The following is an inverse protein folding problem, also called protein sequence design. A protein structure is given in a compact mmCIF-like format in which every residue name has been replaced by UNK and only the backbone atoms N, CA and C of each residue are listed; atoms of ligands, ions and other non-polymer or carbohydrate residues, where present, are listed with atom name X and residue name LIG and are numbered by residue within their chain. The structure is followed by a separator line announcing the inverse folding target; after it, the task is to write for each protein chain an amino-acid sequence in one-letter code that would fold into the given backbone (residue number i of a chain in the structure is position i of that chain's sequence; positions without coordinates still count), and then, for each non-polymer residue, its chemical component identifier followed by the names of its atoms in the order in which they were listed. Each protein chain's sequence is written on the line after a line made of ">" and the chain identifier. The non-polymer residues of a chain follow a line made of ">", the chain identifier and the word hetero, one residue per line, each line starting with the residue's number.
data_IF_108007439928
#
_entry.id   IF_108007439928
#
_cell.length_a   1.000
_cell.length_b   1.000
_cell.length_c   1.000
_cell.angle_alpha   90.00
_cell.angle_beta   90.00
_cell.angle_gamma   90.00
#
_symmetry.space_group_name_H-M   'P 1'
#
loop_
_entity.id
_entity.type
_entity.pdbx_description
1 polymer ?
#
# COMPACT_ATOMS: atom_id res chain seq x y z
N UNK A 1 -24.88 -21.72 22.34
CA UNK A 1 -23.80 -21.23 23.05
C UNK A 1 -22.67 -21.58 22.14
N UNK A 2 -21.67 -20.57 21.57
CA UNK A 2 -19.98 -21.34 21.70
C UNK A 2 -19.33 -20.15 21.96
N UNK A 3 -18.83 -19.94 22.43
CA UNK A 3 -17.76 -19.09 22.84
C UNK A 3 -17.08 -18.71 21.85
N UNK A 4 -16.92 -17.34 22.15
CA UNK A 4 -15.71 -16.28 21.83
C UNK A 4 -15.04 -16.33 23.33
N UNK A 5 -14.33 -17.08 22.68
CA UNK A 5 -13.16 -17.07 23.91
C UNK A 5 -11.94 -15.77 24.51
N UNK A 6 -11.99 -14.96 25.34
CA UNK A 6 -11.81 -13.96 25.59
C UNK A 6 -10.11 -13.87 24.59
N UNK A 7 -9.84 -12.62 23.94
CA UNK A 7 -8.47 -12.41 24.21
C UNK A 7 -7.82 -11.78 24.47
N UNK A 8 -7.37 -11.39 25.59
CA UNK A 8 -6.43 -10.61 26.36
C UNK A 8 -5.18 -10.29 25.40
N UNK A 9 -5.20 -8.92 25.28
CA UNK A 9 -3.68 -8.32 24.83
C UNK A 9 -3.00 -8.07 25.67
N UNK A 10 -2.32 -8.63 26.41
CA UNK A 10 -0.91 -7.80 27.54
C UNK A 10 -0.23 -7.30 25.84
N UNK A 11 -0.20 -6.21 26.08
CA UNK A 11 1.24 -4.84 26.14
C UNK A 11 2.28 -5.14 25.51
N UNK A 12 2.41 -4.98 24.11
CA UNK A 12 3.54 -4.89 23.26
C UNK A 12 3.54 -4.86 22.31
N UNK A 13 3.43 -3.80 21.46
CA UNK A 13 3.52 -3.64 19.81
C UNK A 13 4.22 -2.99 18.69
N UNK A 14 4.99 -4.25 18.42
CA UNK A 14 5.93 -3.44 17.40
C UNK A 14 6.10 -3.92 16.13
N UNK A 15 6.71 -2.82 15.18
CA UNK A 15 6.60 -2.36 14.21
C UNK A 15 7.68 -2.88 13.29
N UNK A 16 7.50 -4.10 12.51
CA UNK A 16 8.75 -4.65 12.13
C UNK A 16 8.54 -4.81 10.72
N UNK A 17 9.34 -5.08 9.72
CA UNK A 17 8.89 -5.09 8.06
C UNK A 17 9.63 -6.83 8.16
N UNK A 18 8.68 -6.84 7.11
CA UNK A 18 8.64 -8.53 7.17
C UNK A 18 8.37 -9.14 6.01
N UNK A 19 9.26 -9.69 5.93
CA UNK A 19 10.05 -10.30 4.07
C UNK A 19 9.36 -12.08 4.08
N UNK A 20 8.13 -12.26 3.00
CA UNK A 20 7.34 -13.27 3.09
C UNK A 20 8.37 -13.96 2.39
N UNK A 21 9.31 -14.81 1.93
CA UNK A 21 9.96 -15.22 0.99
C UNK A 21 9.60 -16.62 0.18
N UNK A 22 8.62 -17.96 1.12
CA UNK A 22 8.31 -18.99 -0.10
C UNK A 22 6.92 -19.13 1.21
N UNK A 23 5.71 -19.37 0.74
CA UNK A 23 4.75 -19.83 1.70
C UNK A 23 4.50 -21.55 0.44
N UNK A 24 4.35 -22.39 1.54
CA UNK A 24 3.92 -23.30 1.62
C UNK A 24 2.31 -23.47 1.66
N UNK A 25 1.58 -23.98 0.07
CA UNK A 25 0.11 -23.94 -0.05
C UNK A 25 0.09 -25.42 -0.31
N UNK A 26 -1.08 -26.02 1.14
CA UNK A 26 -1.36 -27.26 0.72
C UNK A 26 -2.41 -27.13 0.09
N UNK A 27 -2.69 -27.32 -1.39
CA UNK A 27 -3.61 -27.25 -2.32
C UNK A 27 -5.54 -27.48 -2.08
N UNK A 28 -5.75 -26.45 -1.56
CA UNK A 28 -7.20 -26.79 -1.61
C UNK A 28 -7.92 -26.52 -2.54
N UNK A 29 -8.52 -27.21 -3.47
CA UNK A 29 -9.06 -27.05 -4.95
C UNK A 29 -10.29 -26.54 -5.01
N UNK A 30 -11.18 -25.80 -3.33
CA UNK A 30 -12.20 -25.32 -3.37
C UNK A 30 -12.53 -23.75 -3.54
N UNK A 31 -11.12 -23.16 -3.90
CA UNK A 31 -11.57 -21.70 -3.43
C UNK A 31 -10.68 -20.81 -4.70
N UNK A 32 -11.48 -19.84 -5.28
CA UNK A 32 -11.65 -19.39 -6.61
C UNK A 32 -10.84 -18.12 -6.41
N UNK A 33 -10.35 -17.65 -5.48
CA UNK A 33 -9.48 -16.24 -4.80
C UNK A 33 -8.50 -16.34 -3.98
N UNK A 34 -7.14 -16.68 -4.47
CA UNK A 34 -5.83 -16.99 -3.78
C UNK A 34 -5.06 -15.81 -4.12
N UNK A 35 -4.69 -14.68 -3.21
CA UNK A 35 -3.42 -13.69 -3.76
C UNK A 35 -2.62 -14.25 -4.72
N UNK A 36 -1.87 -13.06 -5.24
CA UNK A 36 -1.17 -13.86 -6.62
C UNK A 36 0.36 -13.95 -6.11
N UNK A 37 0.87 -13.57 -4.39
CA UNK A 37 2.33 -14.09 -4.07
C UNK A 37 1.96 -15.31 -3.79
N UNK A 38 0.55 -16.02 -3.19
CA UNK A 38 0.44 -17.62 -3.24
C UNK A 38 0.05 -18.41 -4.42
N UNK A 39 -0.58 -17.93 -5.68
CA UNK A 39 -0.82 -18.81 -6.18
C UNK A 39 0.48 -19.09 -7.53
N UNK A 40 1.82 -18.35 -7.41
CA UNK A 40 2.66 -18.90 -7.82
C UNK A 40 3.80 -19.13 -7.28
N UNK A 41 3.77 -20.99 -7.13
CA UNK A 41 4.84 -21.71 -6.56
C UNK A 41 6.55 -20.97 -6.82
N UNK A 42 6.40 -19.91 -7.46
CA UNK A 42 7.76 -19.59 -8.36
C UNK A 42 7.89 -18.39 -7.76
N UNK A 43 8.50 -18.39 -6.62
CA UNK A 43 9.58 -17.77 -6.44
C UNK A 43 9.91 -15.73 -6.65
N UNK A 44 8.83 -15.69 -6.47
CA UNK A 44 8.72 -14.00 -6.09
C UNK A 44 8.54 -13.56 -4.54
N UNK A 45 9.71 -13.12 -3.98
CA UNK A 45 9.97 -12.30 -2.58
C UNK A 45 9.60 -10.87 -3.24
N UNK A 46 8.01 -10.75 -2.02
CA UNK A 46 7.84 -9.50 -1.84
C UNK A 46 7.97 -9.30 -0.23
N UNK A 47 8.20 -7.51 -0.25
CA UNK A 47 8.41 -7.42 1.21
C UNK A 47 7.23 -6.29 1.61
N UNK A 48 6.81 -6.63 2.87
CA UNK A 48 5.79 -6.17 3.25
C UNK A 48 5.89 -5.64 4.82
N UNK A 49 5.09 -5.11 4.85
CA UNK A 49 5.18 -4.20 6.22
C UNK A 49 4.40 -4.97 6.85
N UNK A 50 4.69 -5.59 8.66
CA UNK A 50 3.48 -6.39 9.02
C UNK A 50 4.04 -5.08 10.51
N UNK A 51 2.51 -5.78 11.08
CA UNK A 51 2.04 -5.17 12.57
C UNK A 51 2.67 -6.91 13.66
N UNK A 52 3.56 -6.91 14.78
CA UNK A 52 4.20 -8.11 15.32
C UNK A 52 3.27 -7.36 17.19
N UNK A 53 2.62 -8.24 17.06
CA UNK A 53 2.17 -8.51 18.66
C UNK A 53 2.02 -9.61 19.07
N UNK A 54 2.91 -9.72 20.37
CA UNK A 54 2.56 -11.07 21.11
C UNK A 54 1.48 -11.26 21.59
N UNK A 55 0.87 -12.66 21.38
CA UNK A 55 -0.49 -12.76 22.27
C UNK A 55 -0.22 -13.69 22.93
N UNK A 56 -1.48 -14.00 24.09
CA UNK A 56 -1.71 -15.65 24.59
C UNK A 56 -3.20 -15.83 24.27
N UNK A 57 -2.76 -17.04 23.82
CA UNK A 57 -4.12 -17.77 23.85
C UNK A 57 -4.17 -18.80 25.00
N UNK A 58 -5.92 -18.78 25.76
CA UNK A 58 -6.07 -20.09 26.78
C UNK A 58 -7.38 -20.78 25.91
N UNK A 59 -6.83 -22.09 25.65
CA UNK A 59 -8.14 -23.33 25.40
C UNK A 59 -7.61 -24.27 26.41
N UNK A 60 -8.98 -24.64 26.95
CA UNK A 60 -9.12 -25.96 27.73
C UNK A 60 -8.29 -25.47 28.70
N UNK A 61 -7.72 -24.78 29.83
CA UNK A 61 -6.81 -24.28 30.43
C UNK A 61 -5.34 -24.33 29.95
N UNK A 62 -4.91 -24.59 29.27
CA UNK A 62 -4.00 -24.58 28.66
C UNK A 62 -3.39 -23.38 27.45
N UNK A 63 -2.66 -22.37 28.48
CA UNK A 63 -2.56 -21.17 28.01
C UNK A 63 -0.73 -21.74 26.85
N UNK A 64 -1.56 -21.22 25.43
CA UNK A 64 -0.38 -20.75 24.10
C UNK A 64 0.13 -19.71 24.20
N UNK A 65 1.77 -19.43 24.34
CA UNK A 65 2.13 -17.79 23.72
C UNK A 65 2.55 -18.39 22.20
N UNK A 66 2.21 -16.67 21.26
CA UNK A 66 2.42 -17.16 20.42
C UNK A 66 2.29 -15.36 19.79
N UNK A 67 3.30 -15.13 18.54
CA UNK A 67 3.71 -14.03 18.14
C UNK A 67 3.02 -13.74 16.64
N UNK A 68 2.00 -12.83 16.23
CA UNK A 68 1.39 -12.55 15.30
C UNK A 68 1.78 -11.52 15.04
N UNK A 69 2.08 -11.73 13.33
CA UNK A 69 2.84 -10.72 12.86
C UNK A 69 0.99 -10.15 11.55
N UNK A 70 0.67 -8.70 11.75
CA UNK A 70 -0.37 -9.05 11.01
C UNK A 70 -0.04 -8.29 9.81
N UNK A 71 -0.54 -8.18 8.61
CA UNK A 71 0.46 -8.35 7.05
C UNK A 71 -0.92 -7.98 6.26
N UNK A 72 -1.22 -6.60 5.70
CA UNK A 72 -1.76 -6.02 4.85
C UNK A 72 -1.07 -5.62 3.48
N UNK A 73 -1.46 -6.59 2.42
CA UNK A 73 -0.94 -6.95 1.14
C UNK A 73 -2.05 -7.26 -0.05
N UNK A 74 -2.45 -6.29 -1.04
CA UNK A 74 -3.37 -6.31 -2.07
C UNK A 74 -4.42 -6.02 -1.64
N UNK A 75 -4.74 -5.89 -0.65
CA UNK A 75 -6.31 -5.88 0.64
C UNK A 75 -6.83 -7.46 0.73
N UNK A 76 -5.81 -8.00 0.97
CA UNK A 76 -5.71 -9.40 1.66
C UNK A 76 -5.26 -9.40 3.31
N UNK A 77 -5.91 -9.46 4.33
CA UNK A 77 -5.45 -9.38 5.41
C UNK A 77 -4.45 -10.82 5.56
N UNK A 78 -3.26 -10.84 5.61
CA UNK A 78 -2.31 -12.10 6.34
C UNK A 78 -2.10 -12.16 7.93
N UNK A 79 -2.56 -13.03 8.62
CA UNK A 79 -2.16 -13.24 10.12
C UNK A 79 -1.23 -14.27 9.91
N UNK A 80 0.10 -13.52 10.30
CA UNK A 80 0.95 -14.70 10.05
C UNK A 80 1.57 -14.94 11.62
N UNK A 81 1.44 -16.19 12.27
CA UNK A 81 1.69 -16.67 13.61
C UNK A 81 2.59 -17.68 14.08
N UNK A 82 3.36 -17.55 14.46
CA UNK A 82 4.63 -17.96 15.34
C UNK A 82 4.30 -18.55 16.68
N UNK A 83 4.09 -19.84 16.48
CA UNK A 83 4.03 -21.20 17.63
C UNK A 83 5.28 -21.79 18.77
N UNK A 84 5.53 -21.86 19.69
CA UNK A 84 6.61 -22.44 20.22
C UNK A 84 7.96 -22.03 20.23
N UNK A 85 9.14 -22.71 20.03
CA UNK A 85 10.70 -22.37 20.22
C UNK A 85 10.57 -21.16 19.11
N UNK A 86 9.89 -20.84 17.92
CA UNK A 86 10.10 -19.33 17.19
C UNK A 86 9.45 -18.35 18.08
N UNK A 87 8.81 -18.11 19.14
CA UNK A 87 7.92 -17.17 19.48
C UNK A 87 9.93 -16.96 20.41
N UNK A 88 9.99 -17.46 21.17
CA UNK A 88 11.47 -17.19 22.15
C UNK A 88 12.29 -16.63 20.85
N UNK A 89 12.76 -17.32 20.19
CA UNK A 89 13.71 -16.99 18.80
C UNK A 89 13.13 -15.70 18.39
N UNK A 90 12.24 -15.22 18.66
CA UNK A 90 12.10 -13.57 18.35
C UNK A 90 11.78 -12.82 18.82
N UNK A 91 11.33 -13.39 20.06
CA UNK A 91 11.48 -12.27 21.78
C UNK A 91 12.91 -11.93 21.97
N UNK A 92 13.94 -12.86 21.82
CA UNK A 92 14.94 -12.92 21.91
C UNK A 92 15.63 -11.94 20.66
N UNK A 93 15.50 -12.29 19.35
CA UNK A 93 16.03 -11.30 18.74
C UNK A 93 15.57 -9.68 18.77
N UNK A 94 14.31 -9.14 19.05
CA UNK A 94 13.36 -8.35 19.74
C UNK A 94 14.00 -7.68 20.74
N UNK A 95 14.91 -8.50 21.94
CA UNK A 95 15.42 -8.07 22.97
C UNK A 95 17.04 -7.03 22.75
N UNK A 96 17.36 -7.78 21.85
CA UNK A 96 18.44 -7.09 21.27
C UNK A 96 18.36 -5.34 20.94
N UNK A 97 17.60 -5.04 20.87
CA UNK A 97 16.76 -3.62 20.55
C UNK A 97 17.39 -3.14 19.02
N UNK A 98 17.76 -3.83 18.13
CA UNK A 98 17.27 -3.39 16.75
C UNK A 98 16.98 -3.89 16.01
N UNK A 99 15.46 -2.98 16.47
CA UNK A 99 13.98 -3.76 16.33
C UNK A 99 13.61 -1.93 15.35
N UNK A 100 14.45 -1.00 14.81
CA UNK A 100 13.96 0.07 14.23
C UNK A 100 14.55 -0.82 12.61
N UNK A 101 13.30 -0.90 11.59
CA UNK A 101 14.06 -1.45 10.10
C UNK A 101 14.54 -3.11 10.32
N UNK A 102 13.86 -3.64 11.39
CA UNK A 102 14.28 -4.78 11.42
C UNK A 102 13.29 -6.06 10.40
N UNK A 103 14.26 -6.37 9.72
CA UNK A 103 13.92 -7.57 8.62
C UNK A 103 13.53 -8.54 8.67
N UNK A 104 12.58 -9.12 8.94
CA UNK A 104 12.46 -11.06 9.33
C UNK A 104 11.99 -11.28 7.90
N UNK A 105 12.74 -12.65 7.59
CA UNK A 105 12.36 -13.66 6.92
C UNK A 105 11.86 -14.82 7.07
N UNK A 106 10.72 -15.01 6.51
CA UNK A 106 9.94 -16.42 6.56
C UNK A 106 9.91 -17.64 5.62
N UNK A 107 10.38 -18.55 5.84
CA UNK A 107 9.86 -19.46 4.60
C UNK A 107 9.50 -20.77 5.23
N UNK A 108 8.79 -21.52 4.11
CA UNK A 108 8.29 -23.07 4.28
C UNK A 108 7.19 -22.87 5.41
N UNK A 109 6.36 -21.83 5.53
CA UNK A 109 5.35 -21.53 6.43
C UNK A 109 3.81 -22.43 5.61
N UNK A 110 2.99 -22.79 6.50
CA UNK A 110 1.69 -23.69 6.19
C UNK A 110 0.83 -22.46 6.15
N UNK A 111 0.21 -22.17 4.90
CA UNK A 111 -1.12 -21.54 4.63
C UNK A 111 -2.19 -22.35 5.12
N UNK A 112 -3.27 -21.04 5.54
CA UNK A 112 -4.99 -22.06 5.58
C UNK A 112 -5.80 -20.54 5.46
N UNK A 113 -7.05 -21.03 4.90
CA UNK A 113 -7.97 -20.09 4.45
C UNK A 113 -9.05 -20.10 4.83
N UNK A 114 -9.45 -19.41 5.74
CA UNK A 114 -10.92 -19.34 6.61
C UNK A 114 -11.48 -17.94 6.63
N UNK A 115 -13.17 -18.25 6.25
CA UNK A 115 -13.92 -16.79 6.12
C UNK A 115 -13.29 -15.48 5.23
N UNK A 116 -12.38 -15.77 4.26
CA UNK A 116 -11.94 -15.03 3.55
C UNK A 116 -10.57 -14.53 3.75
N UNK A 117 -10.30 -14.88 5.20
CA UNK A 117 -9.01 -14.45 5.85
C UNK A 117 -8.08 -15.46 5.67
N UNK A 118 -6.77 -14.81 5.57
CA UNK A 118 -5.36 -16.03 4.74
C UNK A 118 -4.70 -15.91 6.65
N UNK A 119 -4.23 -16.96 6.57
CA UNK A 119 -3.83 -17.38 7.87
C UNK A 119 -2.45 -18.38 7.98
N UNK A 120 -1.52 -17.81 8.01
CA UNK A 120 0.13 -18.03 7.95
C UNK A 120 0.48 -18.99 9.02
N UNK A 121 1.30 -19.96 9.34
CA UNK A 121 1.59 -20.24 11.09
C UNK A 121 2.79 -21.18 10.27
N UNK A 122 3.62 -21.35 11.38
CA UNK A 122 4.99 -22.17 11.16
C UNK A 122 4.57 -23.64 11.37
N UNK A 123 5.23 -24.30 10.55
CA UNK A 123 5.35 -25.93 10.88
C UNK A 123 6.49 -26.06 11.63
N UNK A 124 6.22 -27.10 12.46
CA UNK A 124 7.09 -27.67 13.30
C UNK A 124 8.57 -28.17 12.22
N UNK A 125 9.71 -27.84 13.32
CA UNK A 125 11.10 -28.20 12.20
C UNK A 125 11.19 -27.82 10.33
N UNK A 126 10.38 -27.53 10.12
CA UNK A 126 10.10 -27.19 8.89
C UNK A 126 10.32 -25.60 8.18
N UNK A 127 9.47 -24.68 9.36
CA UNK A 127 9.84 -23.12 8.92
C UNK A 127 11.25 -22.48 9.38
N UNK A 128 11.99 -21.50 8.44
CA UNK A 128 12.82 -21.08 8.66
C UNK A 128 12.67 -19.95 8.62
N UNK A 129 13.64 -19.29 9.46
CA UNK A 129 13.06 -17.96 10.13
C UNK A 129 14.09 -17.02 10.36
N UNK A 130 14.58 -16.12 9.43
CA UNK A 130 15.95 -15.29 9.27
C UNK A 130 15.96 -13.77 9.94
N UNK A 131 16.46 -13.36 10.51
CA UNK A 131 16.16 -12.05 10.91
C UNK A 131 17.58 -11.07 10.52
N UNK A 132 17.45 -9.80 10.60
CA UNK A 132 18.23 -8.89 9.66
C UNK A 132 19.23 -9.05 8.64
N UNK A 133 18.24 -10.21 7.70
CA UNK A 133 18.77 -10.55 5.99
C UNK A 133 19.25 -9.26 5.15
N UNK A 134 20.35 -9.13 5.32
CA UNK A 134 20.95 -8.24 4.43
C UNK A 134 21.15 -8.71 3.05
N UNK A 135 19.89 -8.34 2.57
CA UNK A 135 19.79 -8.20 1.23
C UNK A 135 19.75 -6.67 0.29
N UNK A 136 20.13 -6.46 -1.23
CA UNK A 136 20.02 -5.63 -1.57
C UNK A 136 18.92 -4.43 -1.15
N UNK A 137 17.79 -5.54 -1.52
CA UNK A 137 16.13 -4.82 -1.16
C UNK A 137 15.81 -4.37 -0.35
N UNK A 138 16.57 -5.00 1.30
CA UNK A 138 16.25 -4.90 2.68
C UNK A 138 16.90 -3.41 2.86
N UNK A 139 18.19 -3.07 2.18
CA UNK A 139 18.81 -1.67 2.12
C UNK A 139 18.33 -1.04 1.55
N UNK A 140 17.26 -0.92 0.44
CA UNK A 140 16.48 -0.15 -0.23
C UNK A 140 15.08 0.34 0.78
N UNK A 141 14.73 -0.94 1.28
CA UNK A 141 13.92 -0.54 2.36
C UNK A 141 14.32 0.57 3.88
N UNK A 142 15.77 0.59 4.10
CA UNK A 142 16.19 1.17 5.30
C UNK A 142 16.59 2.48 4.51
N UNK A 143 16.42 2.73 3.19
CA UNK A 143 16.66 4.23 2.62
C UNK A 143 15.13 4.94 2.88
N UNK A 144 14.22 4.43 2.87
CA UNK A 144 13.15 4.91 2.38
C UNK A 144 12.76 5.16 3.90
N UNK A 145 12.57 4.71 4.59
CA UNK A 145 12.49 4.94 5.93
C UNK A 145 12.96 6.57 6.63
N UNK A 146 14.16 6.57 6.11
CA UNK A 146 14.56 7.87 6.97
C UNK A 146 13.94 9.21 6.24
N UNK A 147 13.15 9.42 5.56
CA UNK A 147 12.70 10.76 4.91
C UNK A 147 10.79 10.67 5.14
N UNK A 148 11.08 9.84 6.55
CA UNK A 148 9.36 10.11 6.64
C UNK A 148 9.36 10.27 8.40
N UNK A 149 10.45 10.38 9.36
CA UNK A 149 10.24 10.85 10.45
C UNK A 149 10.44 12.73 10.94
N UNK A 150 8.70 12.73 10.02
CA UNK A 150 8.50 13.94 11.52
C UNK A 150 7.14 13.80 11.04
N UNK A 151 6.07 13.49 11.39
CA UNK A 151 4.53 13.43 11.56
C UNK A 151 3.82 12.43 12.48
N UNK A 152 3.66 12.18 13.62
CA UNK A 152 3.33 11.41 14.74
C UNK A 152 1.30 11.91 14.14
N UNK A 153 0.94 11.47 13.29
CA UNK A 153 -0.62 11.94 13.57
C UNK A 153 -1.29 10.39 14.18
N UNK A 154 -1.52 10.63 15.68
CA UNK A 154 -2.46 9.76 16.16
C UNK A 154 -3.92 9.12 15.09
N UNK A 155 -3.79 8.45 13.95
CA UNK A 155 -5.19 7.97 13.40
C UNK A 155 -5.31 6.18 14.03
N UNK A 156 -5.62 6.47 15.39
CA UNK A 156 -6.43 5.53 15.79
C UNK A 156 -8.14 5.65 15.99
N UNK A 157 -8.50 5.94 14.55
CA UNK A 157 -9.94 6.12 14.68
C UNK A 157 -10.74 6.24 13.20
N UNK A 158 -9.80 5.43 12.17
CA UNK A 158 -10.68 5.05 10.70
C UNK A 158 -9.85 3.82 9.79
N UNK A 159 -9.81 2.41 9.64
CA UNK A 159 -10.84 2.30 8.69
C UNK A 159 -10.71 0.76 8.78
N UNK A 160 -11.89 0.04 9.20
CA UNK A 160 -12.04 -1.25 8.62
C UNK A 160 -13.34 -1.31 7.55
N UNK A 161 -13.74 0.11 6.81
CA UNK A 161 -14.71 0.62 6.10
C UNK A 161 -14.55 1.08 4.81
N UNK A 162 -13.71 0.96 4.05
CA UNK A 162 -14.28 1.59 2.82
C UNK A 162 -14.51 0.63 1.57
N UNK A 163 -15.69 0.69 1.38
CA UNK A 163 -16.63 -0.06 0.60
C UNK A 163 -15.57 -0.48 -1.06
N UNK A 164 -15.90 -1.23 -1.59
CA UNK A 164 -15.24 -1.74 -3.19
C UNK A 164 -17.01 -1.06 -3.38
N UNK A 165 -16.84 -0.52 -5.33
CA UNK A 165 -17.48 0.04 -5.50
C UNK A 165 -17.52 -0.14 -7.11
N UNK A 166 -18.33 -0.19 -8.33
CA UNK A 166 -17.90 0.53 -9.48
C UNK A 166 -18.13 1.85 -9.87
N UNK A 167 -17.36 2.13 -11.37
CA UNK A 167 -17.41 4.01 -11.78
C UNK A 167 -18.43 3.96 -11.64
N UNK A 168 -19.82 3.00 -12.04
CA UNK A 168 -21.27 4.02 -12.11
C UNK A 168 -21.72 4.34 -10.49
N UNK A 169 -21.19 3.34 -9.68
CA UNK A 169 -21.88 3.56 -8.81
C UNK A 169 -21.15 4.54 -7.44
N UNK A 170 -19.56 4.87 -8.43
CA UNK A 170 -18.68 6.23 -7.76
C UNK A 170 -19.28 7.30 -8.22
N UNK A 171 -20.19 7.48 -9.66
CA UNK A 171 -20.37 8.80 -10.40
C UNK A 171 -22.11 9.05 -9.81
N UNK A 172 -22.79 8.50 -9.39
CA UNK A 172 -24.07 8.21 -8.21
C UNK A 172 -24.14 8.30 -7.26
N UNK A 173 -23.07 8.40 -6.26
CA UNK A 173 -22.49 8.51 -5.32
C UNK A 173 -22.92 10.17 -5.12
N UNK A 174 -23.67 10.35 -4.17
CA UNK A 174 -24.08 11.76 -3.64
C UNK A 174 -23.50 12.39 -2.56
N UNK A 175 -22.46 11.42 -1.31
CA UNK A 175 -22.20 11.60 -0.25
C UNK A 175 -20.83 11.61 -0.55
N UNK A 176 -19.91 12.33 0.58
CA UNK A 176 -18.68 12.52 0.18
C UNK A 176 -18.14 11.23 1.07
N UNK A 177 -17.27 10.68 0.34
CA UNK A 177 -17.05 9.10 0.91
C UNK A 177 -15.84 8.69 0.08
N UNK A 178 -14.69 7.54 0.83
CA UNK A 178 -13.94 6.98 -0.37
C UNK A 178 -13.89 5.80 -0.80
N UNK A 179 -14.39 5.41 -1.61
CA UNK A 179 -14.02 4.19 -2.30
C UNK A 179 -13.18 3.46 -2.61
N UNK A 180 -13.33 1.84 -2.99
CA UNK A 180 -12.29 1.38 -3.76
C UNK A 180 -12.51 0.79 -4.86
N UNK A 181 -12.32 1.13 -6.33
CA UNK A 181 -12.46 0.96 -7.48
C UNK A 181 -11.44 0.36 -8.09
N UNK A 182 -11.74 -0.39 -8.89
CA UNK A 182 -11.00 -1.49 -9.65
C UNK A 182 -11.14 -0.91 -11.13
N UNK A 183 -10.21 -0.36 -11.86
CA UNK A 183 -10.61 0.06 -13.36
C UNK A 183 -9.13 -0.82 -13.87
N UNK A 184 -9.61 -0.52 -15.49
CA UNK A 184 -8.44 -0.71 -16.53
C UNK A 184 -8.19 1.37 -17.38
N UNK A 185 -6.68 1.04 -16.92
CA UNK A 185 -6.79 2.27 -17.73
C UNK A 185 -6.61 2.25 -18.97
N UNK A 186 -7.34 3.25 -19.74
CA UNK A 186 -7.27 3.66 -21.11
C UNK A 186 -6.53 4.09 -21.78
N UNK A 187 -6.67 5.07 -21.47
CA UNK A 187 -5.77 6.55 -22.10
C UNK A 187 -4.96 7.46 -20.82
N UNK A 188 -3.88 8.07 -21.69
CA UNK A 188 -3.50 9.90 -20.34
C UNK A 188 -4.06 10.86 -20.78
N UNK A 189 -4.74 11.16 -20.76
CA UNK A 189 -4.91 12.52 -20.81
C UNK A 189 -3.91 13.24 -21.04
N UNK A 190 -4.19 14.42 -21.93
CA UNK A 190 -2.87 14.95 -22.15
C UNK A 190 -3.52 16.72 -23.03
N UNK A 191 -5.15 17.22 -22.47
CA UNK A 191 -5.23 18.13 -22.31
C UNK A 191 -4.76 19.07 -21.87
N UNK A 192 -3.81 19.13 -21.07
CA UNK A 192 -3.14 19.43 -19.31
C UNK A 192 -1.84 19.61 -19.40
N UNK A 193 -1.10 20.15 -18.58
CA UNK A 193 0.43 19.57 -18.02
C UNK A 193 0.15 18.79 -17.42
N UNK A 194 1.05 17.09 -17.55
CA UNK A 194 0.94 16.30 -16.56
C UNK A 194 1.73 16.46 -15.40
N UNK A 195 1.97 17.69 -15.35
CA UNK A 195 3.03 17.49 -13.89
C UNK A 195 2.81 19.58 -14.15
N UNK A 196 3.21 19.90 -12.43
CA UNK A 196 3.31 21.38 -12.06
C UNK A 196 4.21 21.64 -11.11
N UNK A 197 4.84 22.90 -10.86
CA UNK A 197 5.92 23.52 -10.27
C UNK A 197 5.28 23.41 -8.74
N UNK A 198 6.18 22.99 -7.50
CA UNK A 198 5.68 22.82 -6.29
C UNK A 198 6.48 23.47 -5.20
N UNK A 199 5.93 24.50 -3.96
CA UNK A 199 6.92 24.89 -2.98
C UNK A 199 7.18 23.74 -2.72
N UNK A 200 8.60 23.92 -1.60
CA UNK A 200 8.89 22.46 -0.71
C UNK A 200 7.55 22.41 0.34
N UNK A 201 6.46 22.98 -0.06
CA UNK A 201 5.57 22.55 1.43
C UNK A 201 4.83 21.87 0.59
N UNK A 202 5.01 21.51 -0.72
CA UNK A 202 3.98 20.38 -1.80
C UNK A 202 2.24 21.37 -2.55
N UNK A 203 2.96 22.99 -2.21
CA UNK A 203 1.46 23.53 -2.88
C UNK A 203 2.14 23.86 -4.21
N UNK A 204 0.98 23.82 -5.20
CA UNK A 204 1.90 24.51 -6.60
C UNK A 204 1.49 26.02 -6.21
N UNK A 205 3.02 26.41 -6.85
CA UNK A 205 3.53 27.74 -6.79
C UNK A 205 3.03 28.40 -8.04
N UNK A 206 3.23 30.09 -8.53
CA UNK A 206 3.14 30.79 -9.64
C UNK A 206 4.22 31.73 -9.80
N UNK A 207 4.47 31.72 -11.51
CA UNK A 207 5.49 32.49 -11.36
C UNK A 207 5.33 33.71 -11.34
N UNK A 208 6.60 34.59 -10.45
CA UNK A 208 6.20 35.88 -10.20
C UNK A 208 7.28 36.52 -10.42
N UNK A 209 8.00 36.81 -11.93
CA UNK A 209 9.18 37.57 -12.30
C UNK A 209 10.44 36.81 -12.36
N UNK A 210 10.96 36.39 -12.02
CA UNK A 210 12.03 35.55 -11.65
C UNK A 210 11.94 35.12 -10.34
N UNK A 211 11.05 34.88 -9.55
CA UNK A 211 10.83 33.46 -8.50
C UNK A 211 9.54 33.59 -8.86
N UNK A 212 8.58 32.39 -7.91
CA UNK A 212 7.54 31.68 -7.43
C UNK A 212 7.11 32.11 -6.35
N UNK A 213 5.68 32.53 -6.57
CA UNK A 213 5.29 32.81 -5.02
C UNK A 213 3.99 31.39 -4.65
N UNK A 214 4.49 31.43 -3.66
CA UNK A 214 3.58 30.17 -2.87
C UNK A 214 2.47 30.63 -2.11
N UNK A 215 1.05 30.91 -2.14
CA UNK A 215 0.24 31.08 -1.78
C UNK A 215 0.15 30.63 -0.50
N UNK A 216 0.26 29.78 0.08
CA UNK A 216 0.19 28.41 0.95
C UNK A 216 1.05 29.17 2.05
N UNK A 217 2.22 29.46 1.48
CA UNK A 217 3.53 30.24 2.59
C UNK A 217 3.57 31.71 2.34
N UNK A 218 2.76 32.05 1.87
CA UNK A 218 2.53 33.75 1.57
C UNK A 218 3.73 33.86 1.34
N UNK A 219 4.67 33.71 0.41
CA UNK A 219 6.34 33.93 -0.07
C UNK A 219 7.28 33.70 -1.49
N UNK A 220 7.77 34.62 -1.88
CA UNK A 220 8.42 34.24 -3.07
C UNK A 220 9.29 33.33 -2.65
N UNK A 221 9.24 32.34 -3.49
CA UNK A 221 10.52 31.26 -3.59
C UNK A 221 11.07 30.84 -4.96
N UNK A 222 12.51 30.87 -4.97
CA UNK A 222 13.64 30.32 -6.08
C UNK A 222 13.18 28.50 -6.17
N UNK A 223 13.31 27.98 -4.73
CA UNK A 223 13.54 26.66 -5.12
C UNK A 223 12.11 25.95 -4.78
N UNK A 224 11.87 25.23 -6.30
CA UNK A 224 10.59 24.51 -6.54
C UNK A 224 11.17 22.92 -7.06
N UNK A 225 10.14 22.48 -6.97
CA UNK A 225 10.31 20.87 -7.53
C UNK A 225 9.42 20.16 -8.86
N UNK A 226 9.22 19.57 -9.54
CA UNK A 226 8.17 19.57 -10.33
C UNK A 226 7.30 18.25 -9.88
N UNK A 227 6.17 18.39 -9.83
CA UNK A 227 5.02 17.24 -9.70
C UNK A 227 4.22 16.79 -10.26
N UNK A 228 3.93 15.42 -9.90
CA UNK A 228 2.72 14.78 -11.14
C UNK A 228 1.89 15.63 -10.68
N UNK A 229 1.05 15.98 -12.03
CA UNK A 229 -0.73 15.77 -11.85
C UNK A 229 -1.23 15.27 -13.53
N UNK A 230 -1.20 14.01 -12.93
CA UNK A 230 -1.82 13.32 -14.25
C UNK A 230 -3.27 12.83 -14.03
N UNK A 231 -3.90 12.64 -15.15
CA UNK A 231 -5.42 12.65 -15.70
C UNK A 231 -5.18 11.14 -16.11
N UNK A 232 -6.07 10.00 -15.49
CA UNK A 232 -6.32 8.99 -16.57
C UNK A 232 -7.51 8.70 -16.51
N UNK A 233 -7.82 8.62 -17.91
CA UNK A 233 -9.37 8.00 -18.23
C UNK A 233 -8.82 6.43 -18.18
N UNK A 234 -10.39 5.95 -16.89
CA UNK A 234 -10.50 4.34 -16.51
C UNK A 234 -11.67 4.02 -16.88
N UNK A 235 -11.93 2.98 -17.29
CA UNK A 235 -12.71 1.77 -17.47
C UNK A 235 -13.18 1.14 -16.43
N UNK A 236 -14.40 0.45 -15.93
CA UNK A 236 -14.41 -0.82 -15.59
C UNK A 236 -15.45 -1.37 -16.38
N UNK A 237 -16.78 -2.48 -15.75
CA UNK A 237 -17.44 -3.26 -16.45
C UNK A 237 -19.07 -2.74 -16.56
N UNK A 238 -19.25 -1.45 -15.61
CA UNK A 238 -20.09 -0.58 -15.39
C UNK A 238 -20.80 1.22 -16.38
N UNK A 239 -19.01 1.84 -16.29
CA UNK A 239 -18.61 2.74 -16.66
C UNK A 239 -17.31 2.97 -16.62
N UNK A 240 -16.87 4.32 -17.20
CA UNK A 240 -15.92 5.23 -17.46
C UNK A 240 -15.77 6.50 -16.80
N UNK A 241 -14.60 6.89 -16.52
CA UNK A 241 -14.28 8.17 -15.99
C UNK A 241 -12.74 8.52 -15.78
N UNK A 242 -13.15 9.68 -15.68
CA UNK A 242 -11.23 10.26 -14.83
C UNK A 242 -10.34 9.93 -13.60
N UNK A 243 -9.58 9.50 -13.22
CA UNK A 243 -9.31 9.60 -12.38
C UNK A 243 -7.63 10.51 -12.25
N UNK A 244 -7.93 11.58 -11.47
CA UNK A 244 -6.54 12.46 -11.22
C UNK A 244 -5.36 12.09 -10.04
N UNK A 245 -4.26 11.54 -10.43
CA UNK A 245 -2.93 11.12 -10.03
C UNK A 245 -2.22 12.21 -9.81
N UNK A 246 -2.18 12.85 -8.13
CA UNK A 246 -0.82 13.47 -7.89
C UNK A 246 0.44 12.58 -7.30
N UNK A 247 1.31 13.58 -7.12
CA UNK A 247 3.10 12.70 -7.28
C UNK A 247 3.36 11.84 -6.69
N UNK A 248 2.85 11.24 -5.59
CA UNK A 248 3.28 9.85 -4.80
C UNK A 248 2.37 8.71 -5.82
N UNK A 249 1.47 9.11 -6.16
CA UNK A 249 0.96 7.93 -6.79
C UNK A 249 0.82 7.40 -8.01
N UNK A 250 1.47 8.52 -9.37
CA UNK A 250 1.44 8.79 -10.48
C UNK A 250 3.18 8.33 -10.01
N UNK A 251 3.92 8.68 -9.34
CA UNK A 251 5.50 8.08 -9.11
C UNK A 251 5.42 6.51 -8.94
N UNK A 252 4.21 5.86 -7.83
CA UNK A 252 4.25 4.67 -7.36
C UNK A 252 3.83 3.70 -8.70
N UNK A 253 3.18 4.84 -9.74
CA UNK A 253 2.50 3.94 -10.57
C UNK A 253 3.39 3.54 -12.13
N UNK A 254 3.98 4.50 -11.87
CA UNK A 254 5.26 4.67 -12.96
C UNK A 254 6.74 4.14 -12.70
N UNK A 255 6.92 4.45 -11.52
CA UNK A 255 8.10 3.83 -11.25
C UNK A 255 9.04 4.66 -11.51
N UNK A 256 8.98 5.80 -11.59
CA UNK A 256 9.76 6.82 -11.51
C UNK A 256 9.35 8.11 -11.45
N UNK A 257 10.16 9.13 -10.47
CA UNK A 257 10.16 10.54 -9.89
C UNK A 257 9.80 11.56 -11.09
N UNK A 258 8.60 12.77 -11.17
CA UNK A 258 8.23 13.78 -11.60
C UNK A 258 9.67 14.31 -12.66
N UNK A 259 10.51 14.58 -11.87
CA UNK A 259 11.47 15.16 -12.15
C UNK A 259 12.59 14.27 -13.21
N UNK A 260 12.85 12.73 -12.67
CA UNK A 260 13.45 12.12 -13.94
C UNK A 260 12.90 12.08 -15.09
N UNK A 261 11.27 11.59 -14.95
CA UNK A 261 10.13 11.74 -15.86
C UNK A 261 10.27 13.00 -17.15
N UNK A 262 10.54 14.08 -16.21
CA UNK A 262 10.71 15.03 -17.13
C UNK A 262 11.99 15.59 -17.58
N UNK A 263 13.28 14.98 -17.23
CA UNK A 263 14.41 15.31 -17.34
C UNK A 263 14.77 14.06 -18.52
N UNK A 264 13.93 12.99 -18.43
CA UNK A 264 14.48 12.08 -20.08
C UNK A 264 13.61 12.25 -21.03
N UNK A 265 12.69 13.27 -20.96
CA UNK A 265 11.68 13.50 -22.27
C UNK A 265 11.82 14.30 -22.72
N UNK A 266 11.83 14.40 -24.02
CA UNK A 266 11.91 14.85 -25.12
C UNK A 266 10.83 16.04 -25.56
N UNK A 267 11.47 17.38 -26.17
CA UNK A 267 10.21 18.30 -25.56
C UNK A 267 9.76 18.90 -26.33
N UNK A 268 9.69 17.71 -27.16
CA UNK A 268 8.65 18.01 -28.44
C UNK A 268 6.96 18.11 -28.57
N UNK A 269 6.43 18.42 -27.30
CA UNK A 269 5.16 18.49 -26.48
C UNK A 269 4.32 17.02 -26.80
N UNK A 270 4.86 15.75 -26.59
CA UNK A 270 4.18 14.69 -26.72
C UNK A 270 4.11 14.30 -24.91
N UNK A 271 3.29 13.21 -24.87
CA UNK A 271 3.38 12.87 -23.39
C UNK A 271 4.70 11.60 -23.61
N UNK A 272 5.60 11.37 -22.29
CA UNK A 272 6.42 10.50 -22.09
C UNK A 272 5.83 9.13 -22.66
N UNK A 273 6.75 8.27 -23.34
CA UNK A 273 6.55 7.02 -23.44
C UNK A 273 6.59 5.84 -22.39
N UNK A 274 6.55 6.54 -21.36
CA UNK A 274 6.78 5.35 -19.77
C UNK A 274 4.97 5.47 -19.22
N UNK A 275 4.12 6.16 -20.35
CA UNK A 275 2.57 6.84 -20.14
C UNK A 275 2.13 5.81 -20.81
N UNK A 276 2.29 4.90 -22.20
CA UNK A 276 2.35 3.66 -22.76
C UNK A 276 2.31 2.37 -21.66
N UNK A 277 3.58 2.30 -20.82
CA UNK A 277 3.39 1.11 -19.91
C UNK A 277 2.21 0.94 -19.05
N UNK A 278 1.71 1.86 -18.75
CA UNK A 278 0.62 2.23 -17.72
C UNK A 278 -0.67 1.93 -18.23
N UNK A 279 -1.27 1.76 -19.44
CA UNK A 279 -2.21 1.34 -20.50
C UNK A 279 -2.60 -0.08 -20.43
N UNK A 280 -3.98 0.01 -20.33
CA UNK A 280 -4.16 -1.94 -20.28
C UNK A 280 -4.30 -2.58 -18.88
N UNK A 281 -3.26 -1.51 -18.14
CA UNK A 281 -3.10 -1.92 -16.52
C UNK A 281 -4.40 -1.85 -15.84
N UNK A 282 -5.05 -3.40 -15.04
CA UNK A 282 -6.12 -2.72 -13.99
C UNK A 282 -5.45 -2.84 -13.17
N UNK A 283 -6.04 -1.72 -12.07
CA UNK A 283 -5.45 -1.47 -10.94
C UNK A 283 -6.70 -0.69 -9.86
N UNK A 284 -6.23 -0.83 -8.44
CA UNK A 284 -7.54 -0.60 -7.56
C UNK A 284 -6.86 0.66 -7.11
N UNK A 285 -8.17 1.34 -7.10
CA UNK A 285 -7.59 3.12 -6.59
C UNK A 285 -8.46 3.29 -5.53
N UNK A 286 -8.01 3.71 -4.57
CA UNK A 286 -8.54 4.42 -3.88
C UNK A 286 -9.19 5.80 -3.57
N UNK A 287 -9.91 6.37 -4.25
CA UNK A 287 -10.85 7.60 -4.33
C UNK A 287 -12.05 8.09 -3.94
N UNK A 288 -11.45 9.02 -3.57
CA UNK A 288 -12.50 10.24 -2.95
C UNK A 288 -13.67 10.89 -3.99
N UNK A 289 -15.20 10.14 -3.52
CA UNK A 289 -15.99 11.12 -4.03
C UNK A 289 -16.24 12.84 -3.73
N UNK A 290 -16.74 13.38 -4.01
CA UNK A 290 -16.96 15.33 -3.86
C UNK A 290 -17.91 15.15 -4.24
N UNK A 291 -18.83 15.72 -3.53
CA UNK A 291 -20.15 16.58 -4.24
C UNK A 291 -19.69 17.87 -5.50
N UNK A 292 -19.33 17.60 -6.70
CA UNK A 292 -19.18 18.75 -7.40
C UNK A 292 -20.58 18.90 -7.90
N UNK A 293 -21.69 19.88 -7.81
CA UNK A 293 -22.48 20.19 -8.71
C UNK A 293 -22.10 21.01 -10.12
N UNK A 294 -21.38 20.55 -10.84
CA UNK A 294 -21.24 21.11 -12.50
C UNK A 294 -21.71 19.57 -13.22
N UNK A 295 -23.43 20.10 -13.76
CA UNK A 295 -24.20 19.36 -14.51
C UNK A 295 -24.01 19.28 -16.17
N UNK A 296 -22.34 19.50 -16.34
CA UNK A 296 -22.09 19.46 -17.84
C UNK A 296 -20.80 19.19 -18.35
N UNK A 297 -20.19 18.21 -17.13
CA UNK A 297 -18.76 17.44 -17.50
C UNK A 297 -18.71 16.41 -16.81
N UNK A 298 -17.98 15.73 -17.78
CA UNK A 298 -17.50 14.33 -16.95
C UNK A 298 -16.73 14.17 -15.44
N UNK A 299 -16.61 13.62 -14.88
CA UNK A 299 -16.54 14.00 -13.04
C UNK A 299 -15.18 13.32 -13.55
N UNK A 300 -14.27 14.05 -12.61
CA UNK A 300 -12.74 13.84 -12.56
C UNK A 300 -13.38 13.46 -10.71
N UNK A 301 -12.19 11.99 -10.75
CA UNK A 301 -12.45 11.66 -9.13
C UNK A 301 -10.69 11.76 -8.66
N UNK A 302 -10.27 12.17 -7.10
CA UNK A 302 -9.33 12.29 -6.81
C UNK A 302 -8.48 10.89 -6.35
N UNK A 303 -7.53 10.43 -6.72
CA UNK A 303 -7.18 9.28 -6.39
C UNK A 303 -6.44 9.77 -5.44
N UNK A 304 -6.54 8.75 -3.82
CA UNK A 304 -6.08 8.84 -2.59
C UNK A 304 -4.93 8.25 -2.47
N UNK A 305 -4.38 6.71 -3.12
CA UNK A 305 -3.58 5.68 -3.51
C UNK A 305 -4.20 4.87 -4.19
N UNK A 306 -3.10 4.17 -4.62
CA UNK A 306 -3.21 2.77 -5.41
C UNK A 306 -2.99 1.48 -4.47
N UNK A 307 -3.71 0.98 -4.77
CA UNK A 307 -4.03 -0.35 -3.25
C UNK A 307 -3.31 -1.52 -4.60
N UNK A 308 -1.78 -1.75 -4.71
CA UNK A 308 -0.72 -2.65 -4.93
C UNK A 308 -1.34 -3.93 -3.59
#
# INVERSE_FOLDING_TARGET
>A
MNVLNDMNSTKESWNVVVRVLRLWCVQDFTKQKIPFFIRDGATRSTNIIGILTERELTKEGKVTKMNVISIDCDGFRIQCTLFGTYVDKLNAFLSTGEVDNAVISIEFAKVKFFRDNIYVQNCIDCTRVEYNVLTEEALLLKKSQLCESSKQIPEDEFHQTTTRNTIAGLKDCREVNTFIVLATIKHVVDDDDWWYTACICNKTVYPDSKMFFCEKCNKHVIKVTLRYKVQLRVIDDTDSTTFMLFDREASSLLSKSCVEMFESHDKNGNLPNEFAQILEKKVLFKVDSKMDKGFRFEQTFRVKKLCG
#
